data_IF_749113978084
#
_entry.id   IF_749113978084
#
_cell.length_a   1.000
_cell.length_b   1.000
_cell.length_c   1.000
_cell.angle_alpha   90.00
_cell.angle_beta   90.00
_cell.angle_gamma   90.00
#
_symmetry.space_group_name_H-M   'P 1'
#
loop_
_entity.id
_entity.type
_entity.pdbx_description
1 polymer ?
#
# COMPACT_ATOMS: atom_id res chain seq x y z
N UNK A 1 -35.69 38.86 0.90
CA UNK A 1 -36.32 37.42 1.25
C UNK A 1 -35.22 36.72 0.25
N UNK A 2 -34.83 35.94 0.90
CA UNK A 2 -33.86 34.61 0.28
C UNK A 2 -34.17 33.58 -0.23
N UNK A 3 -33.74 33.87 -1.86
CA UNK A 3 -34.28 33.23 -2.49
C UNK A 3 -32.94 32.58 -3.77
N UNK A 4 -31.78 32.19 -3.18
CA UNK A 4 -31.02 31.46 -3.90
C UNK A 4 -30.15 30.35 -3.38
N UNK A 5 -31.06 29.69 -2.26
CA UNK A 5 -30.78 28.18 -2.11
C UNK A 5 -31.28 27.28 -3.19
N UNK A 6 -30.41 27.59 -4.09
CA UNK A 6 -30.70 25.66 -5.12
C UNK A 6 -29.69 25.82 -6.32
N UNK A 7 -28.67 25.68 -5.62
CA UNK A 7 -27.61 24.98 -5.83
C UNK A 7 -26.79 23.92 -5.30
N UNK A 8 -28.16 22.87 -5.33
CA UNK A 8 -28.19 21.36 -4.54
C UNK A 8 -28.37 20.48 -5.20
N UNK A 9 -26.87 19.81 -6.30
CA UNK A 9 -26.60 18.54 -6.81
C UNK A 9 -25.25 18.78 -7.50
N UNK A 10 -24.13 18.24 -6.72
CA UNK A 10 -22.63 17.60 -7.36
C UNK A 10 -21.87 17.31 -5.97
N UNK A 11 -22.77 16.92 -5.11
CA UNK A 11 -21.70 15.23 -5.07
C UNK A 11 -20.87 14.71 -5.97
N UNK A 12 -19.88 14.30 -5.61
CA UNK A 12 -18.57 13.67 -5.77
C UNK A 12 -17.59 14.70 -6.25
N UNK A 13 -16.54 14.54 -5.82
CA UNK A 13 -15.74 13.58 -5.10
C UNK A 13 -15.07 13.98 -3.86
N UNK A 14 -15.35 13.27 -2.42
CA UNK A 14 -14.25 12.69 -1.15
C UNK A 14 -13.50 12.24 -1.76
N UNK A 15 -12.32 12.12 -2.29
CA UNK A 15 -12.01 11.28 -3.30
C UNK A 15 -10.20 12.23 -3.62
N UNK A 16 -9.02 12.51 -3.38
CA UNK A 16 -7.96 12.23 -3.19
C UNK A 16 -7.35 10.62 -2.90
N UNK A 17 -8.25 10.27 -4.02
CA UNK A 17 -7.27 8.75 -3.96
C UNK A 17 -6.82 8.80 -5.06
N UNK A 18 -5.03 9.60 -5.20
CA UNK A 18 -4.68 9.36 -5.92
C UNK A 18 -3.86 8.08 -6.00
N UNK A 19 -4.56 7.48 -7.37
CA UNK A 19 -4.52 5.86 -7.31
C UNK A 19 -3.11 5.47 -7.09
N UNK A 20 -2.56 4.34 -6.77
CA UNK A 20 -1.56 3.74 -7.01
C UNK A 20 -1.67 2.68 -8.11
N UNK A 21 -1.23 3.37 -9.53
CA UNK A 21 -1.76 2.85 -10.87
C UNK A 21 -1.01 1.65 -11.36
N UNK A 22 -0.65 0.78 -10.63
CA UNK A 22 0.43 -0.58 -10.71
C UNK A 22 -0.46 -1.52 -11.06
N UNK A 23 -1.26 -1.79 -9.63
CA UNK A 23 -1.74 -3.14 -9.32
C UNK A 23 -3.35 -3.49 -9.72
N UNK A 24 -3.93 -2.56 -9.86
CA UNK A 24 -5.17 -2.08 -10.00
C UNK A 24 -5.87 -2.32 -11.65
N UNK A 25 -4.63 -2.39 -12.47
CA UNK A 25 -5.21 -2.97 -14.19
C UNK A 25 -5.02 -4.16 -14.28
N UNK A 26 -6.71 -4.53 -14.08
CA UNK A 26 -7.50 -5.67 -14.42
C UNK A 26 -8.33 -6.11 -13.07
N UNK A 27 -9.94 -5.40 -13.08
CA UNK A 27 -11.11 -5.45 -12.34
C UNK A 27 -12.31 -4.48 -12.79
N UNK A 28 -12.99 -4.38 -14.11
CA UNK A 28 -13.38 -3.31 -14.14
C UNK A 28 -15.08 -4.02 -13.53
N UNK A 29 -15.51 -4.45 -12.62
CA UNK A 29 -16.43 -4.48 -11.41
C UNK A 29 -16.80 -3.86 -10.34
N UNK A 30 -17.38 -2.93 -10.28
CA UNK A 30 -17.92 -2.10 -9.04
C UNK A 30 -17.37 -2.96 -7.66
N UNK A 31 -16.83 -2.72 -7.02
CA UNK A 31 -16.29 -2.35 -5.15
C UNK A 31 -15.40 -1.05 -5.44
N UNK A 32 -15.42 0.07 -4.76
CA UNK A 32 -14.61 1.04 -4.08
C UNK A 32 -13.73 0.32 -3.51
N UNK A 33 -12.51 -0.78 -3.75
CA UNK A 33 -11.96 -1.32 -2.81
C UNK A 33 -10.86 -0.22 -2.69
N UNK A 34 -10.71 0.26 -1.35
CA UNK A 34 -9.93 1.15 -0.84
C UNK A 34 -8.70 0.85 -1.13
N UNK A 35 -7.55 1.56 -1.04
CA UNK A 35 -6.43 1.46 -0.70
C UNK A 35 -6.20 0.73 0.80
N UNK A 36 -6.72 0.54 1.79
CA UNK A 36 -6.66 0.14 3.29
C UNK A 36 -7.04 -1.30 2.70
N UNK A 37 -8.33 -1.69 1.57
CA UNK A 37 -8.44 -3.00 1.96
C UNK A 37 -7.52 -3.90 0.83
N UNK A 38 -6.98 -2.95 -0.11
CA UNK A 38 -5.69 -3.80 -0.86
C UNK A 38 -4.19 -4.26 0.29
N UNK A 39 -4.18 -2.96 1.14
CA UNK A 39 -3.18 -3.15 2.50
C UNK A 39 -3.44 -4.82 2.61
N UNK A 40 -4.26 -4.76 3.02
CA UNK A 40 -5.01 -5.74 3.73
C UNK A 40 -4.85 -7.01 3.44
N UNK A 41 -5.53 -7.11 2.06
CA UNK A 41 -5.09 -8.45 0.99
C UNK A 41 -3.78 -8.88 1.04
N UNK A 42 -2.57 -7.68 0.36
CA UNK A 42 -1.37 -8.02 0.25
C UNK A 42 -0.68 -8.55 1.98
N UNK A 43 -0.99 -8.17 2.85
CA UNK A 43 -0.69 -8.69 4.36
C UNK A 43 -1.37 -10.18 4.60
N UNK A 44 -2.21 -9.87 4.13
CA UNK A 44 -3.04 -11.75 4.06
C UNK A 44 -2.08 -12.86 3.30
N UNK A 45 -1.56 -12.15 1.93
CA UNK A 45 -0.59 -12.76 1.27
C UNK A 45 0.60 -12.90 2.10
N UNK A 46 1.22 -12.01 2.53
CA UNK A 46 2.77 -12.46 3.16
C UNK A 46 2.79 -13.03 4.19
N UNK A 47 1.63 -12.91 5.02
CA UNK A 47 1.42 -14.38 6.15
C UNK A 47 1.42 -15.47 5.52
N UNK A 48 0.85 -16.00 4.37
CA UNK A 48 0.39 -17.25 3.50
C UNK A 48 2.08 -17.39 2.92
N UNK A 49 2.42 -16.60 2.73
CA UNK A 49 3.89 -16.69 2.08
C UNK A 49 5.17 -16.56 2.88
N UNK A 50 4.64 -16.52 4.75
CA UNK A 50 5.55 -16.34 5.12
C UNK A 50 6.63 -15.77 4.90
N UNK A 51 6.47 -14.47 4.49
CA UNK A 51 7.72 -13.30 4.14
C UNK A 51 8.29 -12.56 5.39
N UNK A 52 7.58 -12.73 6.29
CA UNK A 52 7.41 -11.61 7.77
C UNK A 52 7.62 -10.77 7.08
N UNK A 53 7.13 -10.19 6.63
CA UNK A 53 6.74 -8.53 5.88
C UNK A 53 5.51 -7.73 6.42
N UNK A 54 5.76 -6.75 7.42
CA UNK A 54 4.90 -5.82 8.43
C UNK A 54 3.85 -4.97 7.26
N UNK A 55 2.78 -4.80 7.89
CA UNK A 55 1.93 -4.05 7.23
C UNK A 55 2.53 -2.55 6.80
N UNK A 56 2.87 -1.73 7.45
CA UNK A 56 3.47 -0.68 7.38
C UNK A 56 4.71 -0.75 6.26
N UNK A 57 5.76 -1.94 6.37
CA UNK A 57 6.54 -2.11 5.27
C UNK A 57 6.18 -2.26 4.29
N UNK A 58 4.69 -2.66 4.20
CA UNK A 58 4.05 -3.40 2.45
C UNK A 58 3.64 -1.64 1.75
N UNK A 59 2.92 -1.38 3.03
CA UNK A 59 2.24 0.44 2.75
C UNK A 59 3.62 1.24 1.91
N UNK A 60 4.90 1.34 2.22
CA UNK A 60 6.16 1.83 1.87
C UNK A 60 5.79 1.55 0.60
N UNK A 61 6.39 -0.25 0.51
CA UNK A 61 6.86 -0.98 -0.44
C UNK A 61 5.83 -0.83 -1.64
N UNK A 62 4.96 -0.67 -1.49
CA UNK A 62 3.76 0.12 -2.94
C UNK A 62 4.00 1.45 -3.34
N UNK A 63 4.11 2.55 -1.65
CA UNK A 63 4.35 3.88 -2.46
C UNK A 63 6.02 4.24 -3.38
N UNK A 64 6.24 3.43 -2.47
CA UNK A 64 8.19 3.15 -3.86
C UNK A 64 7.61 2.62 -5.21
N UNK A 65 7.19 1.01 -5.32
CA UNK A 65 6.70 0.99 -6.42
C UNK A 65 5.85 1.55 -7.86
N UNK A 66 5.23 2.79 -6.86
CA UNK A 66 4.58 3.94 -7.46
C UNK A 66 5.09 4.94 -7.75
N UNK A 67 6.01 5.24 -7.43
CA UNK A 67 7.54 6.59 -7.83
C UNK A 67 8.07 5.60 -8.77
N UNK A 68 7.58 4.24 -9.45
CA UNK A 68 8.48 3.66 -10.29
C UNK A 68 9.78 2.84 -9.96
N UNK A 69 9.73 2.92 -8.88
CA UNK A 69 11.18 1.73 -8.17
C UNK A 69 10.92 0.01 -8.41
N UNK A 70 11.64 -0.62 -9.22
CA UNK A 70 11.59 -2.04 -9.39
C UNK A 70 11.26 -3.16 -8.61
N UNK A 71 10.31 -3.78 -8.41
CA UNK A 71 9.64 -4.56 -7.43
C UNK A 71 10.43 -6.07 -7.11
N UNK A 72 11.58 -6.39 -8.01
CA UNK A 72 12.64 -7.16 -8.05
C UNK A 72 13.91 -6.63 -6.94
N UNK A 73 14.87 -5.50 -7.36
CA UNK A 73 15.48 -4.83 -6.87
C UNK A 73 15.07 -4.72 -5.27
N UNK A 74 13.70 -3.89 -5.18
CA UNK A 74 13.57 -3.81 -3.73
C UNK A 74 13.66 -4.97 -2.65
N UNK A 75 12.53 -6.17 -3.49
CA UNK A 75 12.65 -7.16 -2.53
C UNK A 75 14.35 -7.83 -2.24
N UNK A 76 14.86 -7.27 -2.73
CA UNK A 76 16.22 -8.54 -2.76
C UNK A 76 16.68 -7.51 -1.64
N UNK A 77 16.74 -5.53 -1.54
CA UNK A 77 17.18 -5.14 -0.92
C UNK A 77 16.76 -5.12 0.32
N UNK A 78 15.18 -5.43 1.19
CA UNK A 78 14.67 -5.83 1.98
C UNK A 78 15.17 -7.35 2.26
N UNK A 79 15.11 -8.75 1.76
CA UNK A 79 15.99 -9.19 2.09
C UNK A 79 17.19 -8.68 2.82
N UNK A 80 18.50 -8.04 1.92
CA UNK A 80 19.63 -8.24 2.70
C UNK A 80 19.72 -7.32 3.94
N UNK A 81 18.65 -6.56 4.04
CA UNK A 81 18.01 -5.78 5.34
C UNK A 81 17.87 -6.64 6.41
N UNK A 82 16.99 -7.50 6.43
CA UNK A 82 16.45 -8.61 7.07
C UNK A 82 17.94 -9.49 7.64
N UNK A 83 18.66 -10.00 6.26
CA UNK A 83 19.57 -10.50 6.99
C UNK A 83 21.04 -10.54 8.16
N UNK A 84 21.01 -9.11 7.05
CA UNK A 84 21.93 -8.09 7.82
C UNK A 84 21.23 -7.71 9.19
N UNK A 85 20.31 -6.83 9.53
CA UNK A 85 19.94 -6.79 10.71
C UNK A 85 19.63 -8.31 11.87
N UNK A 86 19.27 -9.49 11.35
CA UNK A 86 19.34 -10.63 12.12
C UNK A 86 21.17 -11.38 12.26
N UNK A 87 21.93 -10.62 11.42
CA UNK A 87 23.80 -11.20 11.24
C UNK A 87 24.34 -9.99 12.57
N UNK A 88 23.55 -8.74 12.87
CA UNK A 88 24.09 -7.89 13.70
C UNK A 88 23.43 -7.74 15.00
N UNK A 89 22.25 -8.42 15.31
CA UNK A 89 21.37 -8.72 16.36
C UNK A 89 21.70 -9.64 17.06
N UNK A 90 22.83 -9.75 17.74
CA UNK A 90 23.08 -10.44 18.86
C UNK A 90 24.35 -9.61 19.93
N UNK A 91 24.74 -8.82 19.82
CA UNK A 91 25.43 -8.73 20.72
C UNK A 91 24.89 -7.49 21.62
N UNK A 92 23.96 -7.30 21.62
CA UNK A 92 23.37 -6.24 22.87
C UNK A 92 22.10 -7.03 23.51
N UNK A 93 22.68 -8.13 24.12
CA UNK A 93 21.62 -8.67 25.25
C UNK A 93 22.55 -8.81 26.65
N UNK A 94 22.93 -8.16 27.17
CA UNK A 94 23.78 -8.70 28.61
C UNK A 94 22.92 -7.35 29.43
#
# INVERSE_FOLDING_TARGET
MTLSNEIRKADALASESTPLKFFSSRNSRSKSISAQDDIDLLYEISLLLDTGVDKDAISLCLKLCDNGVNPEALANTIRDLKDRAISQGNINTA
#
